data_IF_370687883437
#
_entry.id   IF_370687883437
#
_cell.length_a   1.000
_cell.length_b   1.000
_cell.length_c   1.000
_cell.angle_alpha   90.00
_cell.angle_beta   90.00
_cell.angle_gamma   90.00
#
_symmetry.space_group_name_H-M   'P 1'
#
loop_
_entity.id
_entity.type
_entity.pdbx_description
1 polymer ?
#
# COMPACT_ATOMS: atom_id res chain seq x y z
N UNK A 1 -57.52 -77.71 53.76
CA UNK A 1 -56.78 -76.94 53.15
C UNK A 1 -55.43 -77.32 52.88
N UNK A 2 -55.60 -77.61 51.54
CA UNK A 2 -54.42 -78.46 50.95
C UNK A 2 -52.61 -78.20 51.07
N UNK A 3 -52.12 -78.34 52.17
CA UNK A 3 -50.48 -78.55 52.38
C UNK A 3 -49.64 -78.45 51.07
N UNK A 4 -50.05 -79.27 49.82
CA UNK A 4 -49.14 -79.36 48.59
C UNK A 4 -49.65 -78.23 47.84
N UNK A 5 -50.54 -77.44 47.63
CA UNK A 5 -50.96 -75.82 47.14
C UNK A 5 -49.77 -75.18 47.77
N UNK A 6 -49.46 -74.99 48.91
CA UNK A 6 -48.43 -73.92 49.62
C UNK A 6 -47.19 -74.34 49.07
N UNK A 7 -46.66 -76.02 49.06
CA UNK A 7 -45.41 -75.98 48.22
C UNK A 7 -45.02 -75.71 46.87
N UNK A 8 -46.16 -75.62 46.36
CA UNK A 8 -46.34 -75.53 44.56
C UNK A 8 -46.25 -73.60 44.37
N UNK A 9 -46.84 -73.17 45.22
CA UNK A 9 -46.65 -71.96 45.73
C UNK A 9 -45.05 -71.45 45.51
N UNK A 10 -44.33 -71.86 46.92
CA UNK A 10 -42.80 -71.74 46.91
C UNK A 10 -41.94 -72.03 46.01
N UNK A 11 -42.27 -73.25 45.05
CA UNK A 11 -41.52 -73.41 43.86
C UNK A 11 -41.67 -72.59 42.83
N UNK A 12 -43.16 -72.05 42.76
CA UNK A 12 -43.18 -70.81 41.83
C UNK A 12 -42.40 -69.57 41.88
N UNK A 13 -42.64 -68.71 43.36
CA UNK A 13 -41.60 -67.89 43.63
C UNK A 13 -40.15 -68.31 43.60
N UNK A 14 -39.81 -69.87 43.35
CA UNK A 14 -38.28 -69.51 43.23
C UNK A 14 -37.69 -69.85 42.44
N UNK A 15 -38.62 -70.42 40.98
CA UNK A 15 -38.40 -70.01 39.84
C UNK A 15 -38.76 -68.79 38.95
N UNK A 16 -39.65 -67.39 39.91
CA UNK A 16 -39.36 -66.50 38.97
C UNK A 16 -38.24 -66.04 39.67
N UNK A 17 -37.81 -66.05 40.55
CA UNK A 17 -36.96 -65.00 41.59
C UNK A 17 -35.07 -65.75 40.66
N UNK A 18 -35.25 -67.19 40.89
CA UNK A 18 -33.99 -67.58 39.37
C UNK A 18 -34.12 -66.65 38.28
N UNK A 19 -35.70 -66.77 37.70
CA UNK A 19 -35.57 -66.28 36.01
C UNK A 19 -35.29 -65.06 36.28
N UNK A 20 -35.86 -64.20 37.35
CA UNK A 20 -35.85 -62.42 37.43
C UNK A 20 -33.98 -62.40 37.63
N UNK A 21 -33.11 -62.72 38.52
CA UNK A 21 -32.13 -62.82 38.63
C UNK A 21 -31.20 -63.32 36.92
N UNK A 22 -31.34 -64.50 36.49
CA UNK A 22 -31.32 -64.54 35.14
C UNK A 22 -31.37 -63.39 34.21
N UNK A 23 -32.49 -62.72 33.99
CA UNK A 23 -32.91 -61.69 33.15
C UNK A 23 -32.15 -60.94 33.77
N UNK A 24 -31.88 -60.13 34.88
CA UNK A 24 -30.85 -59.02 35.35
C UNK A 24 -29.21 -59.23 35.04
N UNK A 25 -28.83 -60.88 35.10
CA UNK A 25 -27.46 -60.81 34.47
C UNK A 25 -27.38 -60.64 33.25
N UNK A 26 -28.58 -61.42 32.40
CA UNK A 26 -28.37 -61.06 30.51
C UNK A 26 -28.70 -59.53 30.39
N UNK A 27 -29.63 -59.07 30.70
CA UNK A 27 -29.60 -56.86 30.77
C UNK A 27 -28.87 -56.28 31.35
N UNK A 28 -27.64 -56.85 31.79
CA UNK A 28 -26.64 -55.74 32.58
C UNK A 28 -26.09 -55.84 31.25
N UNK A 29 -25.73 -54.10 30.98
CA UNK A 29 -24.92 -53.47 29.99
C UNK A 29 -23.54 -54.42 30.10
N UNK A 30 -23.05 -54.55 28.88
CA UNK A 30 -21.58 -55.28 28.73
C UNK A 30 -20.46 -54.01 29.13
N UNK A 31 -20.16 -53.77 30.35
CA UNK A 31 -18.96 -52.91 30.88
C UNK A 31 -18.14 -52.71 29.76
N UNK A 32 -17.40 -51.83 30.04
CA UNK A 32 -16.20 -51.37 28.64
C UNK A 32 -15.18 -51.78 29.32
N UNK A 33 -14.46 -53.04 27.98
CA UNK A 33 -13.28 -54.05 27.98
C UNK A 33 -12.65 -53.69 28.66
N UNK A 34 -11.92 -53.92 29.63
CA UNK A 34 -10.97 -53.48 30.58
C UNK A 34 -9.35 -52.91 29.81
N UNK A 35 -9.05 -51.59 29.55
CA UNK A 35 -8.14 -50.93 28.67
C UNK A 35 -8.79 -49.90 27.83
N UNK A 36 -10.17 -49.71 27.85
CA UNK A 36 -10.52 -48.62 27.26
C UNK A 36 -11.44 -47.86 28.33
N UNK A 37 -11.15 -46.31 27.97
CA UNK A 37 -11.28 -45.69 28.80
C UNK A 37 -12.32 -44.82 27.28
N UNK A 38 -13.75 -44.79 28.51
CA UNK A 38 -14.88 -43.98 27.87
C UNK A 38 -15.29 -42.92 27.86
N UNK A 39 -14.80 -41.57 27.22
CA UNK A 39 -15.17 -40.15 27.61
C UNK A 39 -16.17 -39.52 26.51
N UNK A 40 -17.24 -38.70 27.05
CA UNK A 40 -18.33 -38.20 26.19
C UNK A 40 -17.70 -36.86 25.32
N UNK A 41 -16.57 -36.98 24.97
CA UNK A 41 -15.50 -36.28 24.27
C UNK A 41 -15.62 -35.69 23.01
N UNK A 42 -16.43 -34.62 22.35
CA UNK A 42 -16.40 -33.87 21.08
C UNK A 42 -15.16 -33.94 20.46
N UNK A 43 -15.09 -34.21 19.18
CA UNK A 43 -14.11 -34.09 18.48
C UNK A 43 -14.72 -32.68 17.79
N UNK A 44 -13.57 -31.66 18.11
CA UNK A 44 -13.76 -30.60 17.52
C UNK A 44 -12.37 -29.98 16.44
N UNK A 45 -12.63 -29.24 15.49
CA UNK A 45 -11.43 -29.00 14.36
C UNK A 45 -11.49 -27.39 14.50
N UNK A 46 -10.63 -26.58 14.02
CA UNK A 46 -10.01 -25.07 14.53
C UNK A 46 -11.11 -24.71 12.93
N UNK A 47 -12.17 -23.78 13.42
CA UNK A 47 -12.86 -23.07 12.21
C UNK A 47 -12.45 -21.66 12.20
N UNK A 48 -12.87 -21.32 10.91
CA UNK A 48 -12.06 -20.17 9.94
C UNK A 48 -12.92 -19.66 9.44
N UNK A 49 -13.77 -18.23 9.80
CA UNK A 49 -14.50 -17.65 8.80
C UNK A 49 -13.95 -16.40 7.57
N UNK A 50 -14.03 -16.88 6.59
CA UNK A 50 -14.02 -16.45 5.47
C UNK A 50 -14.87 -14.82 5.64
N UNK A 51 -14.30 -14.10 5.79
CA UNK A 51 -14.59 -12.69 5.86
C UNK A 51 -14.61 -11.54 4.79
N UNK A 52 -15.50 -10.71 4.13
CA UNK A 52 -14.87 -9.74 2.90
C UNK A 52 -14.34 -8.48 3.86
N UNK A 53 -12.67 -7.83 3.57
CA UNK A 53 -12.62 -6.57 4.11
C UNK A 53 -12.87 -5.52 3.62
N UNK A 54 -13.84 -5.81 2.46
CA UNK A 54 -14.42 -4.38 1.97
C UNK A 54 -16.03 -4.73 1.90
N UNK A 55 -16.73 -3.49 1.97
CA UNK A 55 -18.29 -3.73 1.58
C UNK A 55 -18.23 -3.68 0.41
N UNK A 56 -19.70 -4.60 0.17
CA UNK A 56 -19.64 -4.61 -1.52
C UNK A 56 -20.54 -6.10 -2.13
N UNK A 57 -20.70 -6.19 -3.11
CA UNK A 57 -21.76 -7.43 -3.46
C UNK A 57 -21.03 -8.34 -3.81
N UNK A 58 -21.02 -9.61 -3.58
CA UNK A 58 -20.42 -10.89 -4.21
C UNK A 58 -21.21 -11.11 -5.54
N UNK A 59 -19.86 -11.69 -6.05
CA UNK A 59 -20.13 -11.45 -7.75
C UNK A 59 -19.71 -13.30 -7.89
N UNK A 60 -19.51 -13.68 -7.52
CA UNK A 60 -18.99 -15.43 -7.98
C UNK A 60 -18.68 -16.21 -5.97
N UNK A 61 -19.28 -16.98 -6.24
CA UNK A 61 -18.51 -17.74 -5.44
C UNK A 61 -18.12 -19.16 -6.14
N UNK A 62 -16.90 -19.62 -5.91
CA UNK A 62 -16.51 -20.57 -7.07
C UNK A 62 -15.92 -22.33 -6.05
N UNK A 63 -16.18 -22.21 -4.65
CA UNK A 63 -16.33 -23.60 -4.01
C UNK A 63 -17.27 -24.46 -3.78
N UNK A 64 -17.91 -25.09 -3.41
CA UNK A 64 -19.02 -25.80 -3.01
C UNK A 64 -18.44 -26.17 -1.57
N UNK A 65 -19.84 -26.05 -0.74
CA UNK A 65 -19.91 -26.68 0.34
C UNK A 65 -18.74 -28.04 0.68
N UNK A 66 -18.54 -28.76 1.23
CA UNK A 66 -17.45 -29.60 1.61
C UNK A 66 -16.19 -30.31 0.47
N UNK A 67 -16.30 -28.60 0.30
CA UNK A 67 -14.59 -29.40 -1.02
C UNK A 67 -13.79 -29.01 -0.25
N UNK A 68 -12.46 -29.76 -0.47
CA UNK A 68 -10.75 -29.03 0.04
C UNK A 68 -10.47 -28.00 -0.59
N UNK A 69 -9.66 -27.06 0.15
CA UNK A 69 -9.30 -25.85 -0.72
C UNK A 69 -7.62 -25.70 0.13
N UNK A 70 -6.89 -25.30 -0.92
CA UNK A 70 -5.81 -24.62 -0.34
C UNK A 70 -5.24 -23.39 0.17
N UNK A 71 -4.11 -23.37 0.77
CA UNK A 71 -4.14 -21.92 0.78
C UNK A 71 -3.68 -20.85 -0.51
N UNK A 72 -4.10 -19.94 0.18
CA UNK A 72 -4.24 -18.91 -1.22
C UNK A 72 -4.88 -18.91 -2.43
N UNK A 73 -6.32 -20.17 -2.68
CA UNK A 73 -7.02 -20.64 -3.37
C UNK A 73 -8.19 -19.70 -3.35
N UNK A 74 -8.68 -19.08 -4.53
CA UNK A 74 -9.92 -18.05 -4.38
C UNK A 74 -10.68 -18.89 -4.12
N UNK A 75 -11.44 -18.23 -3.01
CA UNK A 75 -12.97 -19.06 -2.81
C UNK A 75 -14.27 -18.19 -3.46
N UNK A 76 -14.09 -17.04 -3.53
CA UNK A 76 -15.32 -16.04 -3.69
C UNK A 76 -14.43 -14.92 -4.25
N UNK A 77 -14.99 -14.13 -4.87
CA UNK A 77 -15.04 -12.61 -6.04
C UNK A 77 -16.15 -11.62 -5.83
N UNK A 78 -15.86 -10.64 -5.26
CA UNK A 78 -16.57 -9.63 -5.08
C UNK A 78 -16.60 -8.66 -6.36
N UNK A 79 -17.81 -7.85 -6.49
CA UNK A 79 -17.89 -7.09 -7.92
C UNK A 79 -16.96 -5.71 -8.05
N UNK A 80 -15.86 -5.83 -8.57
CA UNK A 80 -15.19 -5.17 -8.72
C UNK A 80 -14.72 -3.67 -9.52
N UNK A 81 -15.92 -3.58 -10.63
CA UNK A 81 -15.82 -3.04 -11.45
C UNK A 81 -16.15 -1.05 -11.21
N UNK A 82 -16.56 -1.15 -9.92
CA UNK A 82 -16.26 0.72 -9.26
C UNK A 82 -14.79 0.92 -9.12
N UNK A 83 -14.39 0.41 -8.59
CA UNK A 83 -13.07 0.00 -8.37
C UNK A 83 -12.04 -0.16 -9.42
N UNK A 84 -12.05 -0.95 -10.34
CA UNK A 84 -11.43 -1.14 -11.64
C UNK A 84 -11.40 0.51 -12.55
N UNK A 85 -12.79 1.21 -12.33
CA UNK A 85 -12.62 2.62 -12.85
C UNK A 85 -12.50 3.59 -12.20
N UNK A 86 -12.48 3.56 -10.76
CA UNK A 86 -11.28 4.47 -9.80
C UNK A 86 -10.07 4.41 -10.20
N UNK A 87 -9.48 2.61 -10.54
CA UNK A 87 -8.24 2.68 -10.49
C UNK A 87 -7.60 3.37 -12.11
N UNK A 88 -8.73 3.03 -13.28
CA UNK A 88 -8.00 3.71 -14.16
C UNK A 88 -8.01 5.38 -13.93
N UNK A 89 -9.10 5.84 -13.21
CA UNK A 89 -9.40 7.73 -12.76
C UNK A 89 -7.71 7.82 -12.35
N UNK A 90 -7.56 7.15 -11.29
CA UNK A 90 -6.04 7.15 -10.65
C UNK A 90 -4.71 7.15 -11.34
N UNK A 91 -4.67 6.06 -12.34
CA UNK A 91 -3.86 6.03 -13.43
C UNK A 91 -3.87 7.35 -14.36
N UNK A 92 -4.78 8.10 -14.65
CA UNK A 92 -5.30 9.32 -15.25
C UNK A 92 -4.35 10.17 -15.00
N UNK A 93 -4.62 10.50 -13.31
CA UNK A 93 -4.19 11.07 -12.42
C UNK A 93 -2.37 11.45 -12.22
N UNK A 94 -2.09 9.98 -12.22
CA UNK A 94 -0.84 9.99 -12.46
C UNK A 94 -0.07 10.78 -13.37
N UNK A 95 -0.87 10.19 -14.81
CA UNK A 95 -0.17 10.65 -15.95
C UNK A 95 0.02 12.24 -15.78
N UNK A 96 -1.53 13.01 -15.30
CA UNK A 96 -1.42 14.46 -14.98
C UNK A 96 -0.46 15.03 -14.59
N UNK A 97 -0.22 14.16 -13.21
CA UNK A 97 0.59 14.81 -12.32
C UNK A 97 2.59 14.68 -13.31
N UNK A 98 2.76 13.32 -13.70
CA UNK A 98 3.86 12.94 -14.77
C UNK A 98 4.20 14.40 -16.25
N UNK A 99 2.97 14.81 -16.64
CA UNK A 99 2.58 15.54 -17.37
C UNK A 99 3.55 17.21 -16.45
N UNK A 100 2.99 17.30 -15.68
CA UNK A 100 3.81 18.60 -14.47
C UNK A 100 5.22 18.43 -14.38
N UNK A 101 5.83 17.37 -13.81
CA UNK A 101 7.28 17.18 -14.01
C UNK A 101 7.70 17.91 -14.96
N UNK A 102 6.84 17.06 -16.31
CA UNK A 102 7.93 17.17 -17.62
C UNK A 102 7.67 19.13 -17.73
N UNK A 103 6.56 19.83 -17.65
CA UNK A 103 6.32 21.18 -17.59
C UNK A 103 7.60 21.39 -16.43
N UNK A 104 8.16 21.14 -15.18
CA UNK A 104 8.68 21.58 -14.74
C UNK A 104 10.12 21.77 -15.02
N UNK A 105 10.62 20.77 -15.20
CA UNK A 105 11.55 20.31 -16.08
C UNK A 105 12.00 21.26 -17.31
N UNK A 106 11.12 21.42 -18.27
CA UNK A 106 11.05 22.30 -19.23
C UNK A 106 11.64 24.02 -18.57
N UNK A 107 10.74 24.29 -18.06
CA UNK A 107 11.13 25.62 -17.25
C UNK A 107 12.55 25.51 -16.61
N UNK A 108 13.21 24.50 -16.12
CA UNK A 108 14.89 24.49 -15.31
C UNK A 108 15.18 24.59 -16.88
N UNK A 109 14.92 23.99 -17.77
CA UNK A 109 16.10 24.30 -18.95
C UNK A 109 16.08 25.50 -19.40
N UNK A 110 14.94 26.38 -19.50
CA UNK A 110 14.80 27.64 -19.88
C UNK A 110 15.84 28.70 -18.39
N UNK A 111 15.19 28.54 -16.91
CA UNK A 111 16.10 29.60 -16.35
C UNK A 111 17.94 29.18 -16.63
N UNK A 112 18.02 27.79 -17.05
CA UNK A 112 19.51 27.54 -17.64
C UNK A 112 20.31 28.33 -18.86
N UNK A 113 19.09 28.24 -19.44
CA UNK A 113 19.77 29.05 -21.17
C UNK A 113 19.63 30.26 -20.51
N UNK A 114 18.62 30.97 -19.94
CA UNK A 114 18.65 32.26 -19.20
C UNK A 114 19.99 32.44 -18.65
N UNK A 115 20.65 31.74 -17.64
CA UNK A 115 21.59 31.72 -16.82
C UNK A 115 23.06 31.83 -17.73
N UNK A 116 23.07 30.87 -18.64
CA UNK A 116 24.02 30.90 -19.95
C UNK A 116 23.93 32.31 -20.50
N UNK A 117 23.01 32.72 -21.03
CA UNK A 117 23.04 34.44 -21.15
C UNK A 117 23.32 35.39 -20.43
N UNK A 118 22.90 35.54 -19.00
CA UNK A 118 23.36 36.31 -18.41
C UNK A 118 25.23 36.05 -18.47
N UNK A 119 25.91 34.66 -17.65
CA UNK A 119 27.31 35.00 -17.40
C UNK A 119 27.55 35.27 -18.87
N UNK A 120 27.43 35.18 -20.50
CA UNK A 120 28.06 35.88 -21.85
C UNK A 120 27.81 36.99 -21.44
N UNK A 121 26.85 38.18 -20.87
CA UNK A 121 26.60 39.37 -20.72
C UNK A 121 28.03 39.42 -19.28
N UNK A 122 27.96 38.72 -19.05
CA UNK A 122 29.42 39.18 -17.94
C UNK A 122 30.77 39.37 -18.25
N UNK A 123 31.20 37.99 -19.44
CA UNK A 123 32.33 37.89 -19.96
C UNK A 123 32.14 39.56 -20.87
N UNK A 124 31.22 39.82 -22.02
CA UNK A 124 31.17 40.97 -22.46
C UNK A 124 31.67 42.00 -21.70
N UNK A 125 30.94 42.26 -20.31
CA UNK A 125 31.54 43.41 -19.38
C UNK A 125 32.30 43.65 -18.78
N UNK A 126 33.12 42.44 -18.47
CA UNK A 126 34.82 42.21 -18.27
C UNK A 126 36.00 42.21 -19.62
N UNK A 127 35.52 42.22 -20.25
CA UNK A 127 35.95 42.47 -21.80
C UNK A 127 36.30 44.13 -22.26
N UNK A 128 34.65 44.91 -21.84
CA UNK A 128 34.84 45.67 -21.85
C UNK A 128 35.63 47.01 -20.74
N UNK A 129 35.15 46.32 -19.51
CA UNK A 129 36.57 47.10 -18.47
C UNK A 129 37.51 46.81 -18.17
N UNK A 130 38.61 45.76 -19.24
CA UNK A 130 39.46 45.58 -19.29
C UNK A 130 40.07 46.56 -20.40
N UNK A 131 39.65 46.71 -21.33
CA UNK A 131 39.66 47.73 -22.81
C UNK A 131 40.27 49.07 -21.97
N UNK A 132 38.64 49.73 -20.81
CA UNK A 132 39.04 50.70 -20.40
C UNK A 132 39.91 50.86 -19.41
N UNK A 133 40.45 49.93 -18.59
CA UNK A 133 40.97 50.06 -17.52
C UNK A 133 42.45 50.25 -18.50
N UNK A 134 42.91 49.32 -18.86
CA UNK A 134 44.68 49.54 -19.55
C UNK A 134 44.44 50.52 -20.33
N UNK A 135 43.00 51.61 -20.58
CA UNK A 135 43.29 53.25 -21.57
C UNK A 135 43.23 53.88 -20.15
N UNK A 136 42.81 53.63 -18.94
CA UNK A 136 42.90 54.60 -17.67
C UNK A 136 44.63 53.92 -17.53
N UNK A 137 44.92 53.50 -17.13
CA UNK A 137 46.64 53.00 -16.54
C UNK A 137 47.27 53.39 -17.39
N UNK A 138 47.01 53.74 -19.52
CA UNK A 138 47.88 54.69 -20.42
C UNK A 138 47.98 56.36 -19.78
N UNK A 139 46.94 56.49 -19.84
CA UNK A 139 46.45 57.91 -19.15
C UNK A 139 46.88 58.45 -18.51
N UNK A 140 47.19 57.61 -17.09
CA UNK A 140 47.40 57.91 -16.07
C UNK A 140 49.39 58.37 -16.21
N UNK A 141 49.44 57.36 -16.88
CA UNK A 141 51.13 57.28 -16.93
C UNK A 141 51.50 58.70 -17.95
N UNK A 142 50.72 59.19 -18.72
CA UNK A 142 50.96 60.43 -19.92
C UNK A 142 50.79 61.39 -19.35
N UNK A 143 49.61 61.75 -17.82
CA UNK A 143 49.62 62.62 -17.20
C UNK A 143 50.98 62.82 -16.25
N UNK A 144 51.25 61.89 -15.87
CA UNK A 144 52.32 62.36 -14.99
C UNK A 144 53.60 62.87 -15.40
N UNK A 145 53.79 62.60 -16.93
CA UNK A 145 54.38 62.79 -17.46
C UNK A 145 53.92 64.59 -18.55
N UNK A 146 53.08 64.83 -18.23
CA UNK A 146 52.72 66.22 -18.53
C UNK A 146 51.62 66.26 -20.27
N UNK A 147 52.00 64.73 -20.62
CA UNK A 147 51.23 64.24 -22.29
C UNK A 147 50.19 64.55 -22.62
N UNK A 148 48.96 64.64 -21.20
CA UNK A 148 47.86 64.78 -21.60
C UNK A 148 46.70 65.63 -20.78
N UNK A 149 45.82 66.26 -20.69
CA UNK A 149 45.15 67.10 -19.97
C UNK A 149 45.01 66.61 -18.39
N UNK A 150 44.35 67.10 -17.42
CA UNK A 150 43.69 66.73 -16.44
C UNK A 150 42.14 66.28 -16.35
N UNK A 151 41.52 67.01 -17.42
CA UNK A 151 40.23 66.68 -17.95
C UNK A 151 40.25 65.48 -18.64
N UNK A 152 40.98 64.86 -19.51
CA UNK A 152 40.98 63.51 -20.13
C UNK A 152 41.49 62.50 -19.32
N UNK A 153 42.32 62.30 -17.93
CA UNK A 153 42.47 61.59 -16.72
C UNK A 153 41.16 61.32 -16.29
N UNK A 154 40.72 62.32 -15.96
CA UNK A 154 39.36 62.01 -15.17
C UNK A 154 38.45 61.22 -15.56
N UNK A 155 38.02 62.01 -17.06
CA UNK A 155 36.63 61.01 -18.24
C UNK A 155 37.53 59.74 -18.40
N UNK A 156 38.62 59.07 -18.48
CA UNK A 156 39.12 58.19 -18.36
C UNK A 156 39.09 56.69 -17.26
N UNK A 157 39.19 57.98 -15.55
CA UNK A 157 38.85 57.68 -14.78
C UNK A 157 37.21 56.92 -14.29
N UNK A 158 36.25 57.60 -14.95
CA UNK A 158 35.34 58.05 -14.93
C UNK A 158 34.68 56.71 -15.49
N UNK A 159 34.78 56.41 -16.83
CA UNK A 159 34.73 55.36 -17.87
C UNK A 159 35.15 54.05 -17.21
N UNK A 160 36.10 54.07 -16.66
CA UNK A 160 36.80 52.79 -15.51
C UNK A 160 35.84 52.42 -14.63
N UNK A 161 35.22 53.35 -14.11
CA UNK A 161 34.19 53.25 -12.86
C UNK A 161 33.28 53.04 -13.63
N UNK A 162 32.58 53.66 -14.57
CA UNK A 162 31.40 52.92 -14.75
C UNK A 162 31.08 51.75 -15.54
N UNK A 163 32.44 51.16 -16.37
CA UNK A 163 32.46 49.68 -16.40
C UNK A 163 32.87 48.97 -15.54
N UNK A 164 33.39 49.02 -14.62
CA UNK A 164 33.44 48.31 -12.98
C UNK A 164 31.67 47.99 -12.45
N UNK A 165 31.04 49.09 -12.56
CA UNK A 165 29.65 49.20 -11.82
C UNK A 165 29.16 48.49 -12.70
N UNK A 166 28.99 48.49 -13.98
CA UNK A 166 27.99 47.82 -15.04
C UNK A 166 28.53 46.45 -15.18
N UNK A 167 30.09 45.48 -14.75
CA UNK A 167 30.87 44.56 -14.61
C UNK A 167 29.85 43.85 -13.22
N UNK A 168 29.62 44.38 -12.11
CA UNK A 168 29.33 44.22 -10.75
C UNK A 168 27.48 43.86 -11.36
N UNK A 169 26.94 44.84 -11.99
CA UNK A 169 25.38 44.64 -11.86
C UNK A 169 25.33 43.53 -12.98
N UNK A 170 25.94 43.17 -14.03
CA UNK A 170 25.80 42.01 -14.45
C UNK A 170 26.54 40.57 -13.88
N UNK A 171 26.87 40.67 -13.03
CA UNK A 171 27.08 39.53 -11.90
C UNK A 171 26.21 39.14 -11.06
N UNK A 172 25.21 40.66 -10.73
CA UNK A 172 24.50 40.25 -9.03
C UNK A 172 23.40 39.43 -10.43
N UNK A 173 23.02 39.85 -11.89
CA UNK A 173 22.22 39.31 -12.82
C UNK A 173 21.96 38.04 -13.05
N UNK A 174 23.35 37.47 -12.69
CA UNK A 174 24.04 35.88 -12.71
C UNK A 174 23.56 35.70 -11.68
N UNK A 175 23.38 36.22 -10.46
CA UNK A 175 23.17 35.36 -9.15
C UNK A 175 21.61 34.93 -8.88
N UNK A 176 21.09 36.21 -9.27
CA UNK A 176 19.78 36.60 -9.48
C UNK A 176 18.97 35.20 -10.36
N UNK A 177 19.72 35.02 -11.82
CA UNK A 177 19.28 33.86 -12.53
C UNK A 177 19.61 32.30 -11.87
N UNK A 178 21.04 32.38 -11.00
CA UNK A 178 21.27 30.96 -10.40
C UNK A 178 19.68 30.51 -9.20
N UNK A 179 19.45 31.89 -8.60
CA UNK A 179 18.32 31.67 -7.53
C UNK A 179 17.44 30.76 -8.15
N UNK A 180 16.80 31.57 -9.28
CA UNK A 180 15.52 31.14 -10.31
C UNK A 180 15.73 29.47 -11.05
N UNK A 181 16.73 28.84 -10.82
CA UNK A 181 16.84 27.70 -10.98
C UNK A 181 17.02 26.88 -9.84
N UNK A 182 17.41 27.48 -8.50
CA UNK A 182 17.48 26.52 -7.14
C UNK A 182 15.46 26.32 -7.36
N UNK A 183 14.80 27.87 -7.70
CA UNK A 183 13.76 28.07 -7.22
C UNK A 183 13.00 26.91 -7.97
N UNK A 184 13.18 26.42 -9.71
CA UNK A 184 12.71 25.57 -10.47
C UNK A 184 13.15 24.40 -9.78
N UNK A 185 14.09 24.22 -9.59
CA UNK A 185 14.63 22.76 -9.05
C UNK A 185 13.57 22.56 -7.77
N UNK A 186 13.29 23.34 -7.14
CA UNK A 186 12.47 23.10 -6.21
C UNK A 186 10.61 22.81 -6.89
N UNK A 187 10.48 23.45 -7.74
CA UNK A 187 9.20 23.10 -8.48
C UNK A 187 9.07 21.50 -9.17
N UNK A 188 10.19 20.93 -9.26
CA UNK A 188 10.11 19.63 -9.93
C UNK A 188 10.10 18.52 -8.41
N UNK A 189 10.98 19.10 -7.01
CA UNK A 189 10.28 18.02 -6.22
C UNK A 189 9.25 18.11 -5.86
N UNK A 190 8.14 19.09 -6.24
CA UNK A 190 7.06 19.20 -5.29
C UNK A 190 6.16 18.57 -6.64
N UNK A 191 6.23 18.85 -8.02
CA UNK A 191 5.45 17.78 -9.00
C UNK A 191 5.84 16.21 -8.83
N UNK A 192 6.96 15.87 -8.44
CA UNK A 192 7.40 14.54 -8.05
C UNK A 192 6.71 14.31 -7.41
N UNK A 193 6.62 14.78 -6.11
CA UNK A 193 5.77 14.05 -4.72
C UNK A 193 4.06 14.23 -5.11
N UNK A 194 3.53 15.23 -5.98
CA UNK A 194 2.53 14.27 -6.54
C UNK A 194 2.03 13.59 -6.98
N UNK A 195 3.49 12.87 -8.52
CA UNK A 195 3.45 11.53 -8.66
C UNK A 195 3.25 10.72 -7.59
N UNK A 196 4.44 10.62 -6.71
CA UNK A 196 4.00 9.96 -5.42
C UNK A 196 3.23 9.58 -5.19
N UNK A 197 2.15 10.95 -4.26
CA UNK A 197 0.93 10.57 -4.23
C UNK A 197 -0.49 9.98 -4.60
N UNK A 198 -0.17 10.99 -6.13
CA UNK A 198 -0.69 9.83 -7.38
C UNK A 198 -1.07 8.21 -7.54
N UNK A 199 -0.17 8.10 -7.22
CA UNK A 199 1.00 6.18 -7.20
C UNK A 199 0.52 5.72 -5.69
N UNK A 200 0.87 6.71 -4.92
CA UNK A 200 0.44 5.57 -3.25
C UNK A 200 -1.56 5.45 -3.51
N UNK A 201 -2.12 7.00 -4.15
CA UNK A 201 -3.90 6.48 -4.42
C UNK A 201 -4.06 5.10 -5.12
N UNK A 202 -3.80 4.69 -6.20
CA UNK A 202 -3.40 3.71 -7.48
C UNK A 202 -3.38 2.50 -6.64
N UNK A 203 -2.10 2.24 -5.63
CA UNK A 203 -1.82 1.29 -5.48
C UNK A 203 -2.56 1.09 -4.14
N UNK A 204 -3.31 1.78 -3.37
CA UNK A 204 -4.66 1.26 -2.64
C UNK A 204 -5.72 0.54 -2.86
N UNK A 205 -5.91 1.81 -4.54
CA UNK A 205 -7.41 0.99 -4.89
C UNK A 205 -6.72 -0.47 -5.46
N UNK A 206 -5.44 -0.74 -5.54
CA UNK A 206 -5.47 -1.88 -6.51
C UNK A 206 -5.23 -2.92 -5.25
N UNK A 207 -4.77 -2.33 -4.07
CA UNK A 207 -4.87 -3.47 -2.93
C UNK A 207 -6.58 -3.35 -2.38
N UNK A 208 -7.37 -3.14 -2.42
CA UNK A 208 -8.86 -2.89 -2.21
C UNK A 208 -9.52 -4.19 -3.47
N UNK A 209 -9.08 -4.38 -4.56
CA UNK A 209 -9.43 -5.11 -5.71
C UNK A 209 -8.46 -6.46 -5.24
N UNK A 210 -7.78 -6.59 -4.82
CA UNK A 210 -7.08 -7.92 -4.34
C UNK A 210 -7.75 -8.21 -3.16
N UNK A 211 -7.96 -7.18 -2.35
CA UNK A 211 -9.22 -7.68 -0.99
C UNK A 211 -10.54 -8.04 -1.37
N UNK A 212 -10.66 -7.78 -2.60
CA UNK A 212 -12.01 -8.29 -3.64
C UNK A 212 -11.98 -9.48 -3.75
N UNK A 213 -10.92 -10.76 -3.64
CA UNK A 213 -10.73 -11.96 -3.90
C UNK A 213 -10.52 -12.31 -2.56
N UNK A 214 -11.66 -13.32 -1.91
CA UNK A 214 -11.84 -13.68 -0.99
C UNK A 214 -10.91 -15.44 -1.32
N UNK A 215 -9.64 -15.40 -0.19
CA UNK A 215 -9.02 -16.54 -0.82
C UNK A 215 -8.82 -17.35 0.68
N UNK A 216 -8.35 -18.60 0.67
CA UNK A 216 -8.31 -19.74 1.84
C UNK A 216 -6.89 -18.90 2.54
N UNK A 217 -6.76 -18.95 3.63
CA UNK A 217 -6.01 -18.21 4.72
C UNK A 217 -4.77 -19.61 5.05
N UNK A 218 -5.60 -20.35 4.80
CA UNK A 218 -5.00 -22.05 5.18
C UNK A 218 -5.20 -22.64 4.37
N UNK A 219 -4.81 -24.13 4.55
CA UNK A 219 -5.88 -25.52 3.79
C UNK A 219 -6.51 -26.21 4.45
N UNK A 220 -8.00 -26.63 4.01
CA UNK A 220 -9.05 -26.93 4.83
C UNK A 220 -10.05 -27.55 4.03
N UNK A 221 -10.92 -27.63 4.55
CA UNK A 221 -12.61 -27.50 3.83
C UNK A 221 -13.61 -26.58 3.79
N UNK A 222 -14.22 -26.41 3.16
CA UNK A 222 -15.19 -25.23 3.11
C UNK A 222 -16.38 -26.04 4.05
N UNK A 223 -17.17 -25.69 5.44
CA UNK A 223 -17.91 -26.50 5.78
C UNK A 223 -19.54 -25.96 5.18
N UNK A 224 -19.71 -24.67 5.34
CA UNK A 224 -20.93 -24.24 4.87
C UNK A 224 -20.76 -22.47 4.30
N UNK A 225 -21.91 -22.58 3.38
CA UNK A 225 -21.87 -20.92 2.64
C UNK A 225 -22.60 -20.15 3.63
N UNK A 226 -21.85 -18.92 3.71
CA UNK A 226 -23.09 -17.58 4.60
C UNK A 226 -23.80 -16.76 3.97
N UNK A 227 -22.70 -16.13 3.01
CA UNK A 227 -23.59 -15.69 1.65
C UNK A 227 -23.91 -16.43 0.61
N UNK A 228 -24.67 -16.05 -0.32
CA UNK A 228 -24.53 -15.99 -1.84
C UNK A 228 -24.39 -15.17 -2.78
N UNK A 229 -24.16 -15.36 -4.06
CA UNK A 229 -24.30 -14.82 -5.23
C UNK A 229 -25.05 -13.71 -5.20
N UNK A 230 -24.92 -12.55 -5.55
CA UNK A 230 -25.94 -11.35 -5.62
C UNK A 230 -25.80 -10.42 -4.22
N UNK A 231 -25.89 -10.85 -3.48
CA UNK A 231 -26.08 -10.68 -1.81
C UNK A 231 -24.66 -9.02 -1.77
N UNK A 232 -25.00 -8.65 -0.85
CA UNK A 232 -24.59 -6.86 -0.78
C UNK A 232 -23.96 -7.33 0.91
N UNK A 233 -22.62 -7.50 1.47
CA UNK A 233 -22.08 -7.12 2.30
C UNK A 233 -21.11 -6.13 2.86
N UNK A 234 -21.38 -5.78 4.24
CA UNK A 234 -20.71 -4.84 4.90
C UNK A 234 -19.22 -5.35 5.20
N UNK A 235 -18.45 -4.18 5.43
CA UNK A 235 -16.94 -5.08 5.62
C UNK A 235 -16.57 -5.76 6.82
N UNK A 236 -16.57 -6.61 6.91
CA UNK A 236 -16.54 -8.11 8.11
C UNK A 236 -17.33 -8.78 7.91
N UNK A 237 -18.48 -9.03 6.88
CA UNK A 237 -19.69 -9.65 6.49
C UNK A 237 -18.30 -10.95 5.86
N UNK A 238 -19.30 -12.26 7.40
CA UNK A 238 -18.94 -13.49 6.76
C UNK A 238 -19.62 -14.07 5.19
N UNK A 239 -18.38 -14.62 4.61
CA UNK A 239 -19.05 -15.47 3.26
C UNK A 239 -18.83 -17.08 3.59
N UNK A 240 -17.95 -17.19 3.99
CA UNK A 240 -18.01 -18.87 4.18
C UNK A 240 -17.08 -19.02 5.59
N UNK A 241 -17.67 -20.27 5.92
CA UNK A 241 -16.94 -21.01 7.14
C UNK A 241 -15.92 -22.10 6.36
N UNK A 242 -14.56 -22.08 6.93
CA UNK A 242 -13.64 -23.47 6.17
C UNK A 242 -13.42 -23.85 8.16
N UNK A 243 -13.27 -25.24 7.99
CA UNK A 243 -12.63 -26.14 8.81
C UNK A 243 -10.96 -26.45 8.62
N UNK A 244 -9.99 -25.82 9.70
CA UNK A 244 -8.67 -26.51 9.58
C UNK A 244 -9.05 -28.33 9.96
N UNK A 245 -8.50 -29.45 8.97
CA UNK A 245 -8.29 -30.78 9.30
C UNK A 245 -7.21 -31.14 9.74
N UNK A 246 -5.99 -30.39 9.42
CA UNK A 246 -4.94 -30.74 10.25
C UNK A 246 -4.38 -30.01 11.92
N UNK A 247 -5.19 -29.68 12.51
CA UNK A 247 -5.70 -28.96 13.79
C UNK A 247 -6.90 -29.80 14.60
N UNK A 248 -6.99 -30.45 14.82
CA UNK A 248 -8.29 -31.49 15.34
C UNK A 248 -7.68 -31.53 16.96
N UNK A 249 -8.92 -30.89 17.64
CA UNK A 249 -8.48 -31.55 19.19
C UNK A 249 -10.12 -31.90 19.86
N UNK A 250 -9.77 -32.69 21.41
CA UNK A 250 -10.65 -33.46 21.71
C UNK A 250 -10.86 -32.50 22.68
N UNK A 251 -12.37 -31.90 23.16
CA UNK A 251 -13.17 -31.12 24.32
C UNK A 251 -14.34 -32.47 24.69
#
# INVERSE_FOLDING_TARGET
MDKSKRHLAWWVVGLLAVAAVVAWWLLRPAGVPEGFAVSNGRIEATEVDIASKIAGRIDTILVKEGQFVREGEVLAKMDTRVLQEQRLEAIAQIKEAQSTVAAAQALLEQRQSETRAAQSLVNQRQAELDSVAKRHTRSRSLAQRGAISAQQLDDDRAAAESARAALESAKAQVSASKAAIEAARTNIIQAQTRVEAAQATERRIAADIDDSELKAPRDGRVQYRVAEPGEVLAAGGRVLNMVDLSDVYMT
#
